data_IF_359007276738
#
_entry.id   IF_359007276738
#
_cell.length_a   1.000
_cell.length_b   1.000
_cell.length_c   1.000
_cell.angle_alpha   90.00
_cell.angle_beta   90.00
_cell.angle_gamma   90.00
#
_symmetry.space_group_name_H-M   'P 1'
#
loop_
_entity.id
_entity.type
_entity.pdbx_description
1 polymer ?
#
# COMPACT_ATOMS: atom_id res chain seq x y z
N UNK A 1 50.13 79.67 61.48
CA UNK A 1 50.36 78.48 60.92
C UNK A 1 49.30 78.21 60.01
N UNK A 2 48.29 78.45 60.55
CA UNK A 2 46.59 78.03 59.35
C UNK A 2 46.85 78.22 58.07
N UNK A 3 47.22 79.15 57.85
CA UNK A 3 47.46 79.24 55.97
C UNK A 3 48.18 78.96 54.68
N UNK A 4 49.43 77.96 55.46
CA UNK A 4 50.09 76.86 54.81
C UNK A 4 49.49 75.41 54.90
N UNK A 5 48.95 75.25 55.83
CA UNK A 5 47.88 74.02 56.05
C UNK A 5 47.02 74.16 54.87
N UNK A 6 46.17 75.28 54.60
CA UNK A 6 44.85 75.04 54.18
C UNK A 6 45.37 74.66 52.44
N UNK A 7 46.33 75.39 52.28
CA UNK A 7 46.90 75.82 50.78
C UNK A 7 47.49 74.39 49.98
N UNK A 8 47.82 73.47 51.14
CA UNK A 8 47.87 72.28 51.22
C UNK A 8 47.01 71.11 50.64
N UNK A 9 45.81 71.38 51.38
CA UNK A 9 44.87 70.43 51.78
C UNK A 9 44.34 71.15 49.99
N UNK A 10 43.78 72.32 50.05
CA UNK A 10 43.46 72.87 48.71
C UNK A 10 44.17 71.97 47.21
N UNK A 11 45.56 72.14 47.11
CA UNK A 11 46.26 71.28 46.35
C UNK A 11 46.02 69.77 46.26
N UNK A 12 46.16 69.41 47.37
CA UNK A 12 45.75 67.75 47.15
C UNK A 12 44.59 67.65 47.04
N UNK A 13 43.65 68.28 47.29
CA UNK A 13 41.83 68.09 46.72
C UNK A 13 42.16 68.41 45.04
N UNK A 14 42.72 69.46 44.45
CA UNK A 14 42.91 69.76 43.46
C UNK A 14 43.66 68.69 42.28
N UNK A 15 44.58 68.25 43.15
CA UNK A 15 45.09 66.68 42.40
C UNK A 15 44.83 65.94 42.37
N UNK A 16 43.51 65.77 43.55
CA UNK A 16 42.97 64.50 43.36
C UNK A 16 41.63 64.55 42.14
N UNK A 17 40.98 65.33 42.17
CA UNK A 17 39.88 65.38 41.60
C UNK A 17 40.74 66.00 39.83
N UNK A 18 41.87 66.23 39.62
CA UNK A 18 42.29 66.05 38.47
C UNK A 18 42.50 64.78 38.01
N UNK A 19 43.04 64.03 38.70
CA UNK A 19 43.28 62.65 38.58
C UNK A 19 42.14 61.99 38.65
N UNK A 20 40.73 61.85 39.46
CA UNK A 20 39.86 61.56 39.23
C UNK A 20 38.62 61.28 38.04
N UNK A 21 38.87 62.81 37.00
CA UNK A 21 37.89 62.92 35.82
C UNK A 21 38.99 62.72 34.91
N UNK A 22 40.15 62.90 34.20
CA UNK A 22 41.06 62.01 33.72
C UNK A 22 41.14 60.00 34.10
N UNK A 23 40.84 59.46 35.25
CA UNK A 23 40.62 58.56 35.50
C UNK A 23 39.07 58.25 35.03
N UNK A 24 38.12 58.91 35.09
CA UNK A 24 36.77 58.44 34.83
C UNK A 24 36.54 58.67 33.03
N UNK A 25 37.08 59.53 32.78
CA UNK A 25 37.36 59.99 30.99
C UNK A 25 38.70 58.91 30.51
N UNK A 26 39.11 57.71 30.73
CA UNK A 26 39.87 56.84 30.49
C UNK A 26 38.68 55.85 30.60
N UNK A 27 37.97 55.24 31.75
CA UNK A 27 37.66 54.40 32.58
C UNK A 27 36.19 54.11 31.39
N UNK A 28 35.57 55.50 31.11
CA UNK A 28 34.55 55.76 30.00
C UNK A 28 35.01 55.56 28.58
N UNK A 29 36.17 55.96 28.42
CA UNK A 29 37.03 55.36 26.84
C UNK A 29 36.27 53.92 26.47
N UNK A 30 37.02 53.56 27.80
CA UNK A 30 37.11 51.80 27.47
C UNK A 30 36.07 51.36 27.71
N UNK A 31 35.01 51.69 28.46
CA UNK A 31 33.78 50.94 28.54
C UNK A 31 33.05 51.29 26.84
N UNK A 32 33.01 52.18 26.62
CA UNK A 32 32.72 52.48 24.97
C UNK A 32 33.39 51.88 24.14
N UNK A 33 34.81 51.92 24.51
CA UNK A 33 35.21 50.64 23.17
C UNK A 33 34.71 49.02 23.33
N UNK A 34 34.76 48.20 24.77
CA UNK A 34 34.21 47.41 24.63
C UNK A 34 33.10 47.58 24.28
N UNK A 35 31.77 48.06 24.89
CA UNK A 35 30.74 47.85 24.21
C UNK A 35 30.65 47.96 22.73
N UNK A 36 31.05 48.78 22.16
CA UNK A 36 31.04 48.85 20.48
C UNK A 36 31.73 47.63 19.51
N UNK A 37 32.68 47.10 21.07
CA UNK A 37 33.57 45.40 20.05
C UNK A 37 32.39 44.34 20.50
N UNK A 38 31.95 44.19 21.35
CA UNK A 38 30.53 43.75 21.66
C UNK A 38 29.33 43.85 20.83
N UNK A 39 28.56 45.11 20.68
CA UNK A 39 27.76 45.15 19.58
C UNK A 39 28.43 44.81 18.04
N UNK A 40 29.76 44.91 17.32
CA UNK A 40 30.02 44.77 16.61
C UNK A 40 29.92 43.47 16.01
N UNK A 41 30.47 42.43 17.20
CA UNK A 41 30.54 40.89 17.27
C UNK A 41 29.23 40.29 17.34
N UNK A 42 28.07 40.80 18.18
CA UNK A 42 26.90 40.49 18.04
C UNK A 42 26.18 40.34 16.90
N UNK A 43 26.92 41.38 15.89
CA UNK A 43 26.12 42.03 14.60
C UNK A 43 26.52 40.96 13.39
N UNK A 44 27.61 40.54 13.87
CA UNK A 44 28.55 39.52 12.32
C UNK A 44 28.07 38.35 12.92
N UNK A 45 27.61 38.08 14.01
CA UNK A 45 26.55 36.60 14.65
C UNK A 45 25.58 36.53 14.32
N UNK A 46 24.88 37.38 14.57
CA UNK A 46 23.58 38.02 13.62
C UNK A 46 23.34 37.60 12.10
N UNK A 47 24.38 38.32 11.62
CA UNK A 47 24.31 38.20 9.87
C UNK A 47 24.75 36.68 9.65
N UNK A 48 26.31 36.15 10.27
CA UNK A 48 26.01 35.13 10.04
C UNK A 48 25.18 33.37 10.66
N UNK A 49 23.96 34.42 11.48
CA UNK A 49 23.19 33.29 11.67
C UNK A 49 21.89 33.43 11.15
N UNK A 50 21.68 34.35 10.38
CA UNK A 50 20.74 34.89 8.85
C UNK A 50 21.53 34.09 7.78
N UNK A 51 22.42 33.82 7.81
CA UNK A 51 22.51 33.14 6.47
C UNK A 51 22.31 31.94 6.64
N UNK A 52 22.84 31.10 7.81
CA UNK A 52 22.75 29.99 7.81
C UNK A 52 21.25 29.82 8.04
N UNK A 53 20.55 30.34 8.74
CA UNK A 53 18.63 30.28 8.44
C UNK A 53 18.24 30.35 7.39
N UNK A 54 19.18 31.34 6.18
CA UNK A 54 18.79 31.19 4.90
C UNK A 54 19.28 30.30 3.92
N UNK A 55 20.65 30.10 4.25
CA UNK A 55 20.75 28.43 3.50
C UNK A 55 19.84 27.24 3.69
N UNK A 56 19.36 26.73 5.06
CA UNK A 56 18.76 26.11 5.69
C UNK A 56 17.05 25.78 5.05
N UNK A 57 16.60 27.35 4.74
CA UNK A 57 15.18 27.39 4.29
C UNK A 57 15.50 26.89 3.10
N UNK A 58 16.68 27.27 2.20
CA UNK A 58 16.60 27.00 0.84
C UNK A 58 17.29 25.38 1.07
N UNK A 59 17.99 25.01 1.63
CA UNK A 59 17.45 23.28 1.56
C UNK A 59 16.55 22.62 1.54
N UNK A 60 15.88 23.19 2.52
CA UNK A 60 14.06 22.80 3.21
C UNK A 60 13.71 22.80 1.38
N UNK A 61 13.86 23.96 1.19
CA UNK A 61 12.41 23.97 -0.52
C UNK A 61 13.03 22.96 -1.34
N UNK A 62 14.17 22.62 -1.26
CA UNK A 62 14.76 21.82 -2.31
C UNK A 62 14.35 20.60 -2.17
N UNK A 63 14.33 19.89 -0.76
CA UNK A 63 13.52 18.96 0.05
C UNK A 63 12.53 18.69 -0.85
N UNK A 64 11.40 19.87 -0.15
CA UNK A 64 9.92 19.97 -0.75
C UNK A 64 9.96 19.16 -2.20
N UNK A 65 10.81 20.10 -2.88
CA UNK A 65 10.66 20.16 -4.54
C UNK A 65 10.58 19.02 -4.93
N UNK A 66 11.93 18.32 -4.87
CA UNK A 66 11.96 16.64 -4.73
C UNK A 66 11.41 15.89 -4.28
N UNK A 67 10.58 15.41 -3.28
CA UNK A 67 9.77 14.98 -2.88
C UNK A 67 7.82 15.34 -3.56
N UNK A 68 7.92 16.72 -3.75
CA UNK A 68 6.55 16.65 -4.99
C UNK A 68 6.65 16.55 -5.86
N UNK A 69 7.64 16.61 -6.68
CA UNK A 69 8.50 15.92 -8.32
C UNK A 69 8.36 14.31 -8.06
N UNK A 70 8.71 13.58 -7.08
CA UNK A 70 8.50 12.10 -6.69
C UNK A 70 6.92 11.69 -6.64
N UNK A 71 5.87 12.48 -5.69
CA UNK A 71 4.87 12.32 -5.63
C UNK A 71 4.30 12.19 -7.00
N UNK A 72 4.24 13.50 -7.89
CA UNK A 72 3.89 14.04 -9.09
C UNK A 72 4.02 12.92 -9.83
N UNK A 73 5.37 11.94 -10.09
CA UNK A 73 6.16 11.01 -10.81
C UNK A 73 4.88 9.75 -10.50
N UNK A 74 5.04 9.32 -9.46
CA UNK A 74 4.32 8.18 -8.93
C UNK A 74 2.45 8.35 -9.09
N UNK A 75 1.76 9.34 -8.73
CA UNK A 75 0.64 9.61 -8.77
C UNK A 75 0.30 9.45 -10.69
N UNK A 76 1.44 9.94 -11.38
CA UNK A 76 1.55 10.02 -12.94
C UNK A 76 1.38 7.98 -13.30
N UNK A 77 2.44 7.64 -12.99
CA UNK A 77 2.16 6.07 -12.71
C UNK A 77 1.24 5.61 -12.59
N UNK A 78 0.65 5.69 -11.01
CA UNK A 78 -0.55 5.26 -10.67
C UNK A 78 -1.99 5.53 -11.92
N UNK A 79 -1.86 6.56 -12.25
CA UNK A 79 -2.95 7.18 -13.70
C UNK A 79 -2.80 6.54 -14.13
N UNK A 80 -1.69 6.06 -15.15
CA UNK A 80 -1.32 5.63 -15.98
C UNK A 80 -1.38 4.10 -16.16
N UNK A 81 -1.18 3.51 -15.22
CA UNK A 81 -1.68 2.16 -14.92
C UNK A 81 -2.82 1.79 -14.53
N UNK A 82 -4.11 2.71 -13.71
CA UNK A 82 -5.11 2.88 -13.88
C UNK A 82 -6.16 2.65 -14.67
N UNK A 83 -5.65 3.14 -15.90
CA UNK A 83 -5.94 3.90 -17.35
C UNK A 83 -6.06 2.90 -18.01
N UNK A 84 -5.19 1.51 -17.85
CA UNK A 84 -4.37 0.62 -18.65
C UNK A 84 -5.62 -0.66 -18.06
N UNK A 85 -5.44 -0.87 -16.98
CA UNK A 85 -6.58 -1.64 -16.33
C UNK A 85 -7.44 -1.79 -16.26
N UNK A 86 -8.27 -0.36 -16.72
CA UNK A 86 -9.68 0.32 -17.27
C UNK A 86 -9.70 -0.09 -18.41
N UNK A 87 -8.82 0.12 -19.30
CA UNK A 87 -8.74 -0.37 -20.83
C UNK A 87 -8.82 -1.81 -20.91
N UNK A 88 -8.16 -2.54 -20.32
CA UNK A 88 -8.56 -4.02 -20.65
C UNK A 88 -9.99 -4.86 -20.13
N UNK A 89 -10.13 -4.23 -19.08
CA UNK A 89 -11.47 -4.26 -18.00
C UNK A 89 -11.97 -4.33 -19.35
N UNK A 90 -12.80 -3.02 -19.92
CA UNK A 90 -13.39 -2.60 -20.93
C UNK A 90 -13.03 -3.94 -22.05
N UNK A 91 -11.87 -3.92 -22.02
CA UNK A 91 -11.54 -4.62 -23.75
C UNK A 91 -12.02 -6.15 -23.54
N UNK A 92 -11.84 -6.74 -22.02
CA UNK A 92 -12.40 -8.35 -21.49
C UNK A 92 -13.76 -7.90 -21.42
N UNK A 93 -14.43 -7.00 -21.07
CA UNK A 93 -15.66 -7.03 -20.96
C UNK A 93 -16.69 -7.09 -22.54
N UNK A 94 -15.85 -6.28 -23.47
CA UNK A 94 -16.85 -6.64 -24.69
C UNK A 94 -16.09 -7.96 -25.53
N UNK A 95 -15.48 -8.14 -25.31
CA UNK A 95 -15.17 -9.94 -25.72
C UNK A 95 -16.50 -11.14 -25.31
N UNK A 96 -16.00 -10.47 -23.56
CA UNK A 96 -17.71 -11.72 -22.98
C UNK A 96 -18.59 -11.17 -23.70
N UNK A 97 -19.08 -9.99 -23.71
CA UNK A 97 -20.17 -9.59 -25.06
C UNK A 97 -20.73 -10.25 -25.96
N UNK A 98 -19.95 -10.66 -26.46
CA UNK A 98 -19.47 -11.03 -28.24
C UNK A 98 -19.89 -12.69 -27.94
N UNK A 99 -19.27 -13.34 -26.70
CA UNK A 99 -19.40 -14.45 -26.87
C UNK A 99 -21.10 -14.86 -26.10
N UNK A 100 -21.04 -13.84 -24.89
CA UNK A 100 -22.20 -14.48 -24.77
C UNK A 100 -23.38 -14.15 -25.68
N UNK A 101 -23.52 -12.80 -26.61
CA UNK A 101 -24.74 -12.72 -27.95
C UNK A 101 -24.11 -13.62 -29.01
N UNK A 102 -23.30 -14.67 -29.15
CA UNK A 102 -23.12 -15.59 -29.78
C UNK A 102 -24.58 -16.45 -29.95
N UNK A 103 -25.22 -16.24 -31.23
CA UNK A 103 -26.18 -17.27 -31.62
C UNK A 103 -25.65 -18.97 -31.18
N UNK A 104 -24.76 -19.61 -31.75
CA UNK A 104 -24.09 -20.78 -31.27
C UNK A 104 -24.18 -20.92 -29.90
N UNK A 105 -24.17 -19.88 -29.09
CA UNK A 105 -23.51 -20.22 -27.81
C UNK A 105 -25.12 -19.88 -26.81
N UNK A 106 -26.05 -19.17 -26.84
CA UNK A 106 -27.27 -18.93 -26.78
C UNK A 106 -28.37 -20.25 -26.76
N UNK A 107 -27.88 -21.13 -28.30
CA UNK A 107 -28.71 -22.06 -28.80
C UNK A 107 -28.25 -23.60 -28.24
N UNK A 108 -27.28 -23.43 -27.59
CA UNK A 108 -27.04 -24.46 -26.64
C UNK A 108 -27.44 -25.58 -25.87
N UNK A 109 -28.09 -26.28 -26.06
CA UNK A 109 -28.63 -27.29 -25.12
C UNK A 109 -27.66 -28.37 -25.25
N UNK A 110 -27.36 -28.53 -23.63
CA UNK A 110 -26.71 -29.86 -23.12
C UNK A 110 -27.54 -31.02 -22.91
N UNK A 111 -26.76 -32.06 -23.58
CA UNK A 111 -27.80 -33.59 -23.21
C UNK A 111 -27.58 -33.92 -21.85
N UNK A 112 -28.64 -34.96 -21.68
CA UNK A 112 -28.96 -35.26 -19.90
C UNK A 112 -27.31 -36.17 -19.65
N UNK A 113 -27.08 -36.90 -20.72
CA UNK A 113 -26.13 -37.58 -20.82
C UNK A 113 -24.94 -37.08 -20.04
N UNK A 114 -24.47 -36.01 -20.81
CA UNK A 114 -23.52 -35.33 -20.21
C UNK A 114 -23.68 -34.75 -19.04
N UNK A 115 -24.67 -34.54 -18.79
CA UNK A 115 -24.79 -33.36 -17.23
C UNK A 115 -24.23 -35.23 -16.37
N UNK A 116 -24.97 -36.11 -16.15
CA UNK A 116 -24.57 -37.32 -15.86
C UNK A 116 -23.36 -37.39 -15.29
N UNK A 117 -22.66 -38.01 -16.51
CA UNK A 117 -21.05 -37.59 -16.21
C UNK A 117 -20.51 -36.50 -16.20
N UNK A 118 -21.29 -35.09 -16.09
CA UNK A 118 -20.28 -34.34 -15.15
C UNK A 118 -20.51 -34.05 -13.38
N UNK A 119 -22.38 -34.39 -13.17
CA UNK A 119 -22.16 -34.86 -11.80
C UNK A 119 -21.60 -35.88 -11.56
N UNK A 120 -21.34 -36.81 -12.08
CA UNK A 120 -20.45 -37.75 -11.71
C UNK A 120 -19.20 -37.25 -11.17
N UNK A 121 -18.35 -36.99 -12.26
CA UNK A 121 -16.86 -36.06 -12.14
C UNK A 121 -17.33 -35.48 -10.99
N UNK A 122 -18.10 -34.74 -10.38
CA UNK A 122 -18.48 -33.63 -9.40
C UNK A 122 -18.42 -34.61 -8.26
N UNK A 123 -18.72 -36.01 -8.54
CA UNK A 123 -19.12 -36.63 -7.44
C UNK A 123 -20.42 -36.48 -6.53
N UNK A 124 -21.57 -35.92 -7.24
CA UNK A 124 -22.74 -35.70 -6.90
C UNK A 124 -23.44 -37.07 -6.53
N UNK A 125 -22.88 -37.89 -7.72
CA UNK A 125 -23.50 -39.43 -8.14
C UNK A 125 -22.61 -40.00 -7.69
N UNK A 126 -22.73 -41.23 -7.11
CA UNK A 126 -22.24 -42.46 -6.71
C UNK A 126 -22.13 -43.13 -8.32
N UNK A 127 -20.60 -43.15 -8.94
CA UNK A 127 -20.70 -43.96 -10.62
C UNK A 127 -21.13 -45.39 -10.36
N UNK A 128 -22.36 -44.95 -11.57
CA UNK A 128 -22.60 -46.46 -11.52
C UNK A 128 -21.71 -47.86 -11.99
N UNK A 129 -21.38 -48.27 -10.90
CA UNK A 129 -21.08 -50.07 -10.86
C UNK A 129 -20.57 -50.01 -9.98
N UNK A 130 -21.77 -51.06 -9.19
CA UNK A 130 -21.70 -52.62 -9.00
C UNK A 130 -21.22 -52.51 -7.30
N UNK A 131 -21.71 -53.32 -6.49
CA UNK A 131 -21.85 -53.76 -5.33
C UNK A 131 -20.58 -54.72 -5.03
N UNK A 132 -19.54 -54.52 -3.82
CA UNK A 132 -18.89 -55.74 -3.18
C UNK A 132 -17.37 -55.68 -4.28
N UNK A 133 -16.35 -56.03 -3.17
CA UNK A 133 -15.35 -56.53 -2.95
C UNK A 133 -13.81 -56.29 -3.18
N UNK A 134 -12.87 -56.12 -2.36
CA UNK A 134 -11.50 -56.12 -2.47
C UNK A 134 -11.08 -57.12 -3.99
N UNK A 135 -10.09 -56.49 -4.45
CA UNK A 135 -8.97 -57.66 -5.13
C UNK A 135 -8.37 -56.75 -6.51
N UNK A 136 -7.07 -56.66 -6.60
CA UNK A 136 -6.14 -56.49 -7.56
C UNK A 136 -5.83 -57.76 -8.27
N UNK A 137 -4.78 -57.70 -9.15
CA UNK A 137 -5.48 -57.20 -10.71
C UNK A 137 -5.21 -58.45 -12.25
N UNK A 138 -5.77 -57.83 -13.02
CA UNK A 138 -4.70 -58.81 -13.92
C UNK A 138 -5.36 -58.07 -15.70
N UNK A 139 -4.55 -57.81 -16.51
CA UNK A 139 -4.51 -57.92 -18.08
C UNK A 139 -5.70 -58.24 -19.20
N UNK A 140 -5.86 -57.73 -19.88
CA UNK A 140 -5.96 -58.26 -21.45
C UNK A 140 -7.02 -57.48 -22.37
N UNK A 141 -6.01 -57.01 -23.68
CA UNK A 141 -6.82 -56.12 -24.47
C UNK A 141 -7.68 -57.42 -25.43
N UNK A 142 -8.12 -56.17 -26.24
CA UNK A 142 -8.91 -56.15 -27.61
C UNK A 142 -10.13 -57.10 -27.81
N UNK A 143 -11.00 -56.18 -27.91
CA UNK A 143 -12.15 -55.76 -29.13
C UNK A 143 -13.23 -57.00 -29.02
N UNK A 144 -14.63 -56.39 -28.54
CA UNK A 144 -15.37 -57.32 -29.64
C UNK A 144 -16.72 -56.26 -29.76
N UNK A 145 -16.79 -55.71 -30.90
CA UNK A 145 -18.00 -54.89 -31.33
C UNK A 145 -19.45 -55.46 -31.24
N UNK A 146 -19.93 -55.21 -30.31
CA UNK A 146 -21.03 -55.69 -30.18
C UNK A 146 -22.24 -54.85 -29.19
N UNK A 147 -23.48 -54.20 -29.83
CA UNK A 147 -24.78 -53.85 -29.72
C UNK A 147 -24.60 -52.61 -28.67
N UNK A 148 -24.36 -51.20 -29.33
CA UNK A 148 -25.07 -50.49 -28.54
C UNK A 148 -26.61 -50.21 -28.87
N UNK A 149 -27.23 -51.36 -28.30
CA UNK A 149 -28.90 -51.41 -28.42
C UNK A 149 -29.44 -51.89 -27.29
N UNK A 150 -30.37 -50.93 -26.86
CA UNK A 150 -30.77 -51.54 -25.39
C UNK A 150 -30.62 -50.88 -23.66
N UNK A 151 -29.79 -49.78 -23.90
CA UNK A 151 -29.85 -48.94 -23.07
C UNK A 151 -30.33 -47.61 -22.65
N UNK A 152 -31.56 -47.58 -24.19
CA UNK A 152 -31.96 -46.40 -24.52
C UNK A 152 -33.92 -46.90 -24.04
N UNK A 153 -34.05 -47.94 -23.36
CA UNK A 153 -35.70 -48.89 -22.72
C UNK A 153 -35.90 -47.84 -21.68
N UNK A 154 -35.25 -47.04 -20.87
CA UNK A 154 -35.90 -46.64 -19.72
C UNK A 154 -35.18 -45.51 -19.52
N UNK A 155 -34.67 -44.64 -19.74
CA UNK A 155 -34.53 -42.93 -20.06
C UNK A 155 -35.57 -42.10 -20.42
N UNK A 156 -36.61 -42.06 -20.11
CA UNK A 156 -37.36 -41.20 -20.40
C UNK A 156 -36.44 -39.61 -20.47
N UNK A 157 -36.13 -39.13 -21.91
CA UNK A 157 -35.35 -37.75 -21.87
C UNK A 157 -35.83 -36.90 -20.86
N UNK A 158 -35.10 -36.78 -19.95
CA UNK A 158 -35.26 -35.88 -18.75
C UNK A 158 -34.93 -34.18 -19.25
N UNK A 159 -35.85 -33.43 -19.31
CA UNK A 159 -35.49 -32.05 -20.20
C UNK A 159 -34.38 -31.76 -20.31
N UNK A 160 -33.95 -31.07 -21.36
CA UNK A 160 -32.66 -31.03 -21.58
C UNK A 160 -32.47 -29.77 -20.71
N UNK A 161 -31.21 -29.56 -20.42
CA UNK A 161 -30.88 -28.76 -19.25
C UNK A 161 -30.24 -27.75 -20.27
N UNK A 162 -30.45 -26.17 -20.66
CA UNK A 162 -30.29 -25.11 -21.21
C UNK A 162 -28.74 -24.81 -20.59
N UNK A 163 -27.71 -24.18 -21.84
CA UNK A 163 -26.52 -23.79 -21.14
C UNK A 163 -26.70 -22.66 -20.17
N UNK A 164 -27.46 -21.58 -20.26
CA UNK A 164 -27.35 -20.88 -19.08
C UNK A 164 -27.93 -21.43 -17.55
N UNK A 165 -28.64 -22.52 -17.31
CA UNK A 165 -28.60 -23.23 -16.38
C UNK A 165 -27.02 -24.00 -15.98
N UNK A 166 -26.44 -24.12 -16.57
CA UNK A 166 -25.18 -24.63 -16.98
C UNK A 166 -23.91 -23.21 -16.53
N UNK A 167 -24.06 -22.35 -17.08
CA UNK A 167 -23.63 -21.50 -16.41
C UNK A 167 -23.72 -20.92 -14.78
N UNK A 168 -25.06 -20.33 -14.70
CA UNK A 168 -25.56 -20.51 -13.54
C UNK A 168 -25.29 -21.38 -12.00
N UNK A 169 -25.03 -23.00 -12.75
CA UNK A 169 -24.39 -23.60 -11.91
C UNK A 169 -22.66 -23.41 -11.37
N UNK A 170 -22.15 -22.95 -12.69
CA UNK A 170 -20.75 -22.87 -12.56
C UNK A 170 -20.48 -21.55 -11.66
N UNK A 171 -21.12 -20.69 -11.47
CA UNK A 171 -21.38 -19.37 -10.88
C UNK A 171 -21.54 -19.49 -9.85
N UNK A 172 -22.49 -20.13 -9.10
CA UNK A 172 -23.13 -20.63 -7.61
C UNK A 172 -21.80 -21.50 -6.84
N UNK A 173 -21.54 -22.66 -7.70
CA UNK A 173 -20.39 -23.21 -7.46
C UNK A 173 -18.81 -22.56 -7.16
N UNK A 174 -18.81 -21.84 -8.31
CA UNK A 174 -17.27 -20.79 -7.60
C UNK A 174 -17.88 -19.58 -6.61
N UNK A 175 -19.06 -19.19 -6.37
CA UNK A 175 -19.46 -18.51 -4.86
C UNK A 175 -19.04 -19.78 -3.24
N UNK A 176 -19.58 -20.75 -3.94
CA UNK A 176 -19.00 -22.08 -3.01
C UNK A 176 -17.96 -22.36 -2.64
N UNK A 177 -17.46 -22.03 -3.67
CA UNK A 177 -15.69 -23.06 -3.37
C UNK A 177 -14.84 -21.48 -2.55
N UNK A 178 -15.38 -20.43 -2.72
CA UNK A 178 -14.89 -19.30 -1.96
C UNK A 178 -15.37 -19.39 -0.56
N UNK A 179 -16.27 -19.27 -0.60
CA UNK A 179 -17.19 -19.29 1.30
C UNK A 179 -16.26 -20.81 1.65
N UNK A 180 -15.90 -22.18 0.97
CA UNK A 180 -15.66 -22.85 1.59
C UNK A 180 -14.17 -22.55 1.96
N UNK A 181 -12.87 -22.20 1.63
CA UNK A 181 -11.90 -21.36 1.15
C UNK A 181 -12.20 -20.42 2.69
N UNK A 182 -12.85 -19.49 2.51
CA UNK A 182 -12.69 -18.50 3.62
C UNK A 182 -13.03 -19.08 4.97
N UNK A 183 -14.02 -20.37 5.23
CA UNK A 183 -14.15 -21.27 6.33
C UNK A 183 -13.09 -21.63 6.76
N UNK A 184 -12.26 -22.34 5.64
CA UNK A 184 -11.45 -23.03 6.27
C UNK A 184 -9.75 -22.05 6.36
N UNK A 185 -9.71 -21.23 6.06
CA UNK A 185 -8.78 -19.84 6.39
C UNK A 185 -8.90 -19.44 7.87
N UNK A 186 -10.74 -19.54 8.23
CA UNK A 186 -11.12 -18.98 9.62
C UNK A 186 -10.86 -19.90 10.89
N UNK A 187 -11.17 -21.37 10.22
CA UNK A 187 -10.56 -22.51 10.92
C UNK A 187 -9.37 -22.28 11.47
N UNK A 188 -8.49 -21.98 10.80
CA UNK A 188 -6.91 -22.17 10.55
C UNK A 188 -6.48 -21.36 11.67
N UNK A 189 -7.00 -20.36 11.33
CA UNK A 189 -6.82 -18.83 12.17
C UNK A 189 -7.17 -19.00 13.46
N UNK A 190 -8.64 -19.67 13.65
CA UNK A 190 -8.93 -20.09 14.97
C UNK A 190 -8.04 -20.82 15.83
N UNK A 191 -7.55 -21.91 14.91
CA UNK A 191 -6.52 -22.72 15.83
C UNK A 191 -5.17 -22.42 15.83
N UNK A 192 -4.68 -21.52 15.25
CA UNK A 192 -3.41 -21.02 15.44
C UNK A 192 -3.24 -19.74 16.84
N UNK A 193 -4.29 -18.90 16.42
CA UNK A 193 -5.13 -18.11 16.98
C UNK A 193 -5.11 -18.49 18.86
N UNK A 194 -5.91 -19.51 18.71
CA UNK A 194 -5.81 -20.56 19.93
C UNK A 194 -4.83 -21.10 20.63
N UNK A 195 -3.77 -21.18 19.77
CA UNK A 195 -2.23 -21.87 20.78
C UNK A 195 -1.72 -20.72 21.01
N UNK A 196 -1.61 -19.26 21.24
CA UNK A 196 -0.99 -18.64 22.02
C UNK A 196 -1.51 -18.60 23.55
N UNK A 197 -0.68 -19.24 24.59
CA UNK A 197 -1.25 -18.85 26.49
C UNK A 197 -1.62 -17.67 26.99
#
# INVERSE_FOLDING_TARGET
MSGRFFLAAVLCLCAGLIGYWRGFESAAALGRAEVAEQAASFARQREAAALAAAEAEGAARRRLETESARVASLAGELGEARNRLAAERRAFTRRMSRVSDDPAVTGLVVPAQWVRFYNEALGLVPSGGGAGESGAPAAGTAAAARSAASADAGLQPGPSVSFEDVLAHVRDYGVYCRSLRAQAEALVDAHEGGARP
#
